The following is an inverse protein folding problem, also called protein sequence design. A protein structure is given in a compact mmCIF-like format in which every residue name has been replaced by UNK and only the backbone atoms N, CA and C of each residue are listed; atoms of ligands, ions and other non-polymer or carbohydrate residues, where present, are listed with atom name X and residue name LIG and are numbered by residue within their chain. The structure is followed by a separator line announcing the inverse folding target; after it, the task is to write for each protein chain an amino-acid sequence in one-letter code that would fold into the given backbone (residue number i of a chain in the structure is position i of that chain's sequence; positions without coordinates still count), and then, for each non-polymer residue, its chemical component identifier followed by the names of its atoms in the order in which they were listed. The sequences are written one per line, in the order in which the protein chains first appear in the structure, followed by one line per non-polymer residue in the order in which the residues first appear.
data_IF_952948394664
#
_entry.id   IF_952948394664
#
_cell.length_a   1.000
_cell.length_b   1.000
_cell.length_c   1.000
_cell.angle_alpha   90.00
_cell.angle_beta   90.00
_cell.angle_gamma   90.00
#
_symmetry.space_group_name_H-M   'P 1'
#
loop_
_entity.id
_entity.type
_entity.pdbx_description
1 polymer ?
#
# COMPACT_ATOMS: atom_id res chain seq x y z
N UNK A 1 -96.15 5.62 -28.10
CA UNK A 1 -95.59 4.07 -27.86
C UNK A 1 -94.71 4.28 -26.97
N UNK A 2 -94.53 3.78 -25.55
CA UNK A 2 -93.68 3.86 -24.73
C UNK A 2 -92.73 2.81 -24.80
N UNK A 3 -91.17 3.53 -25.37
CA UNK A 3 -90.49 1.72 -24.87
C UNK A 3 -89.53 1.59 -23.61
N UNK A 4 -90.40 0.42 -22.93
CA UNK A 4 -89.41 0.18 -21.57
C UNK A 4 -88.30 -0.47 -22.22
N UNK A 5 -87.48 0.26 -21.28
CA UNK A 5 -86.62 -0.34 -21.33
C UNK A 5 -86.29 -1.69 -20.33
N UNK A 6 -86.38 -2.27 -20.44
CA UNK A 6 -85.91 -3.54 -19.57
C UNK A 6 -84.39 -3.88 -19.11
N UNK A 7 -83.98 -3.13 -17.80
CA UNK A 7 -82.85 -3.50 -17.30
C UNK A 7 -82.46 -4.45 -16.84
N UNK A 8 -81.80 -5.69 -17.92
CA UNK A 8 -81.20 -6.89 -17.13
C UNK A 8 -80.17 -6.66 -16.21
N UNK A 9 -80.79 -6.67 -15.14
CA UNK A 9 -79.49 -7.16 -13.79
C UNK A 9 -78.99 -7.87 -14.21
N UNK A 10 -77.13 -8.13 -13.90
CA UNK A 10 -76.46 -8.95 -13.89
C UNK A 10 -76.69 -9.56 -12.70
N UNK A 11 -77.41 -10.69 -12.48
CA UNK A 11 -77.51 -11.89 -11.28
C UNK A 11 -75.77 -12.56 -10.70
N UNK A 12 -75.10 -12.27 -10.09
CA UNK A 12 -74.21 -12.38 -9.86
C UNK A 12 -74.05 -12.63 -8.48
N UNK A 13 -74.32 -14.41 -8.14
CA UNK A 13 -74.47 -15.42 -6.81
C UNK A 13 -73.10 -14.56 -5.82
N UNK A 14 -73.63 -14.11 -4.80
CA UNK A 14 -72.48 -14.01 -3.87
C UNK A 14 -71.43 -14.93 -3.44
N UNK A 15 -71.30 -16.25 -3.86
CA UNK A 15 -70.64 -17.09 -3.59
C UNK A 15 -69.72 -16.96 -4.62
N UNK A 16 -70.24 -16.26 -5.91
CA UNK A 16 -68.94 -16.22 -7.12
C UNK A 16 -67.84 -15.11 -7.25
N UNK A 17 -68.69 -14.30 -6.33
CA UNK A 17 -67.03 -13.06 -5.51
C UNK A 17 -66.78 -13.40 -4.51
N UNK A 18 -66.66 -14.36 -4.18
CA UNK A 18 -65.91 -15.13 -2.74
C UNK A 18 -64.39 -15.41 -3.42
N UNK A 19 -63.61 -15.47 -2.57
CA UNK A 19 -61.89 -15.98 -2.46
C UNK A 19 -62.32 -17.30 -3.43
N UNK A 20 -61.55 -18.30 -3.91
CA UNK A 20 -61.19 -19.41 -4.25
C UNK A 20 -60.81 -20.19 -2.84
N UNK A 21 -60.30 -19.32 -2.25
CA UNK A 21 -59.44 -20.28 -0.92
C UNK A 21 -60.69 -20.40 -0.06
N UNK A 22 -61.87 -19.81 -0.22
CA UNK A 22 -63.05 -20.02 1.21
C UNK A 22 -62.44 -18.95 2.31
N UNK A 23 -61.86 -18.04 2.44
CA UNK A 23 -61.20 -17.05 3.87
C UNK A 23 -62.58 -15.99 3.75
N UNK A 24 -63.47 -15.82 3.10
CA UNK A 24 -64.83 -15.22 3.62
C UNK A 24 -64.63 -13.50 2.47
N UNK A 25 -63.27 -13.80 2.26
CA UNK A 25 -63.02 -12.58 1.67
C UNK A 25 -63.49 -12.27 -0.01
N UNK A 26 -64.03 -11.18 -0.71
CA UNK A 26 -64.48 -11.00 -2.06
C UNK A 26 -62.72 -11.53 -3.01
N UNK A 27 -62.67 -12.27 -3.66
CA UNK A 27 -61.75 -12.72 -4.66
C UNK A 27 -61.82 -11.23 -5.76
N UNK A 28 -61.13 -11.25 -6.83
CA UNK A 28 -61.28 -10.74 -8.10
C UNK A 28 -60.42 -11.35 -9.27
N UNK A 29 -60.92 -11.35 -10.53
CA UNK A 29 -60.07 -11.53 -11.65
C UNK A 29 -58.95 -11.53 -12.06
N UNK A 30 -58.52 -10.54 -11.73
CA UNK A 30 -57.00 -9.65 -11.61
C UNK A 30 -55.91 -10.90 -10.81
N UNK A 31 -56.86 -11.51 -9.66
CA UNK A 31 -55.87 -12.56 -9.01
C UNK A 31 -56.64 -13.63 -8.45
N UNK A 32 -56.67 -14.09 -10.45
CA UNK A 32 -57.88 -15.21 -10.60
C UNK A 32 -58.85 -15.75 -9.78
N UNK A 33 -59.22 -14.69 -8.81
CA UNK A 33 -60.28 -15.01 -7.97
C UNK A 33 -60.24 -15.59 -6.27
N UNK A 34 -58.75 -14.78 -6.38
CA UNK A 34 -58.06 -14.78 -4.92
C UNK A 34 -58.06 -13.29 -4.03
N UNK A 35 -58.50 -13.08 -2.90
CA UNK A 35 -58.28 -11.82 -2.26
C UNK A 35 -56.93 -11.34 -2.29
N UNK A 36 -56.42 -10.60 -1.84
CA UNK A 36 -55.64 -9.90 -1.45
C UNK A 36 -54.24 -10.25 -0.95
N UNK A 37 -55.04 -11.12 0.47
CA UNK A 37 -53.89 -12.02 1.42
C UNK A 37 -53.88 -12.96 0.84
N UNK A 38 -54.65 -13.87 0.01
CA UNK A 38 -54.70 -15.27 -0.33
C UNK A 38 -53.74 -15.14 -2.05
N UNK A 39 -54.04 -14.04 -2.35
CA UNK A 39 -52.95 -13.93 -3.70
C UNK A 39 -51.86 -14.08 -3.29
N UNK A 40 -51.59 -12.61 -2.27
CA UNK A 40 -50.10 -13.01 -1.78
C UNK A 40 -49.14 -14.30 -1.52
N UNK A 41 -50.16 -15.03 -0.41
CA UNK A 41 -49.19 -15.88 0.06
C UNK A 41 -49.27 -16.95 -0.65
N UNK A 42 -49.83 -17.54 -1.95
CA UNK A 42 -49.78 -17.93 -2.78
C UNK A 42 -49.17 -17.32 -4.11
N UNK A 43 -48.62 -15.96 -4.08
CA UNK A 43 -47.52 -15.70 -5.00
C UNK A 43 -46.31 -15.52 -4.29
N UNK A 44 -46.33 -15.52 -3.28
CA UNK A 44 -44.81 -15.56 -2.27
C UNK A 44 -44.57 -17.07 -2.55
N UNK A 45 -45.61 -18.32 -1.74
CA UNK A 45 -45.03 -19.44 -1.94
C UNK A 45 -44.84 -19.69 -3.60
N UNK A 46 -45.34 -19.45 -4.91
CA UNK A 46 -44.97 -19.91 -6.31
C UNK A 46 -43.56 -19.47 -6.40
N UNK A 47 -43.50 -17.93 -5.70
CA UNK A 47 -42.31 -17.30 -5.97
C UNK A 47 -40.93 -17.92 -5.30
N UNK A 48 -41.05 -18.70 -4.33
CA UNK A 48 -40.29 -19.33 -3.19
C UNK A 48 -39.96 -20.63 -4.43
N UNK A 49 -40.85 -21.41 -5.05
CA UNK A 49 -40.55 -22.68 -4.93
C UNK A 49 -39.98 -22.20 -6.79
N UNK A 50 -40.20 -21.07 -7.24
CA UNK A 50 -39.42 -20.68 -8.20
C UNK A 50 -38.13 -20.67 -7.95
N UNK A 51 -37.40 -19.63 -7.03
CA UNK A 51 -36.44 -19.34 -6.63
C UNK A 51 -35.69 -21.05 -6.15
N UNK A 52 -36.11 -21.81 -5.58
CA UNK A 52 -35.58 -23.01 -5.51
C UNK A 52 -35.45 -23.94 -6.44
N UNK A 53 -36.41 -23.93 -7.58
CA UNK A 53 -36.07 -24.70 -9.03
C UNK A 53 -35.32 -23.81 -9.55
N UNK A 54 -34.69 -22.59 -9.58
CA UNK A 54 -33.56 -21.75 -10.30
C UNK A 54 -32.42 -22.05 -9.32
N UNK A 55 -32.57 -22.58 -8.23
CA UNK A 55 -31.00 -22.95 -7.45
C UNK A 55 -30.92 -24.01 -7.46
N UNK A 56 -31.68 -24.70 -7.49
CA UNK A 56 -31.21 -26.54 -8.35
C UNK A 56 -31.45 -26.65 -9.80
N UNK A 57 -31.47 -26.12 -10.61
CA UNK A 57 -30.76 -25.59 -11.71
C UNK A 57 -29.72 -25.11 -12.21
N UNK A 58 -29.23 -24.24 -11.28
CA UNK A 58 -28.17 -23.19 -11.53
C UNK A 58 -26.98 -24.55 -10.48
N UNK A 59 -27.24 -25.03 -9.81
CA UNK A 59 -26.39 -26.58 -9.10
C UNK A 59 -26.38 -27.59 -10.11
N UNK A 60 -27.15 -27.51 -10.83
CA UNK A 60 -27.13 -28.34 -12.23
C UNK A 60 -25.99 -28.14 -13.29
N UNK A 61 -26.24 -27.18 -13.35
CA UNK A 61 -25.42 -26.31 -14.43
C UNK A 61 -24.22 -26.18 -14.05
N UNK A 62 -24.46 -25.74 -12.97
CA UNK A 62 -22.35 -25.88 -12.35
C UNK A 62 -21.68 -27.45 -12.40
N UNK A 63 -22.95 -28.48 -11.73
CA UNK A 63 -22.07 -29.38 -12.56
C UNK A 63 -21.80 -29.69 -13.45
N UNK A 64 -22.73 -29.99 -14.57
CA UNK A 64 -22.13 -29.76 -15.80
C UNK A 64 -21.48 -29.19 -16.44
N UNK A 65 -20.85 -27.81 -16.16
CA UNK A 65 -19.90 -26.87 -16.20
C UNK A 65 -18.44 -27.34 -15.76
N UNK A 66 -18.68 -28.03 -14.34
CA UNK A 66 -17.04 -28.31 -13.89
C UNK A 66 -16.85 -29.14 -14.41
N UNK A 67 -17.75 -30.70 -14.66
CA UNK A 67 -17.63 -31.72 -15.96
C UNK A 67 -17.20 -31.44 -16.94
N UNK A 68 -17.48 -30.34 -18.09
CA UNK A 68 -16.91 -29.51 -19.00
C UNK A 68 -15.80 -29.19 -18.92
N UNK A 69 -15.45 -28.47 -17.69
CA UNK A 69 -14.22 -27.94 -17.26
C UNK A 69 -13.73 -28.98 -17.25
N UNK A 70 -13.26 -30.00 -16.72
CA UNK A 70 -12.57 -30.79 -16.29
C UNK A 70 -12.30 -32.02 -17.29
N UNK A 71 -13.60 -31.98 -18.34
CA UNK A 71 -12.82 -32.31 -19.52
C UNK A 71 -11.59 -32.08 -20.50
N UNK A 72 -11.78 -30.55 -20.48
CA UNK A 72 -11.27 -29.85 -21.26
C UNK A 72 -9.55 -29.24 -20.30
N UNK A 73 -9.63 -29.96 -19.35
CA UNK A 73 -7.89 -29.36 -18.48
C UNK A 73 -6.59 -30.66 -19.64
N UNK A 74 -7.31 -31.36 -20.51
CA UNK A 74 -6.36 -31.62 -21.22
C UNK A 74 -5.60 -30.67 -22.46
N UNK A 75 -5.76 -29.33 -22.16
CA UNK A 75 -5.29 -28.23 -22.94
C UNK A 75 -5.60 -26.77 -21.89
N UNK A 76 -4.10 -26.17 -21.79
CA UNK A 76 -4.11 -25.01 -21.31
C UNK A 76 -5.12 -23.95 -21.16
N UNK A 77 -5.04 -23.57 -20.17
CA UNK A 77 -5.34 -22.72 -18.82
C UNK A 77 -5.32 -21.06 -19.17
N UNK A 78 -6.76 -20.41 -18.64
CA UNK A 78 -6.77 -19.10 -18.27
C UNK A 78 -8.50 -18.85 -17.24
N UNK A 79 -8.18 -18.39 -15.75
CA UNK A 79 -9.15 -19.16 -14.95
C UNK A 79 -9.94 -17.23 -14.81
N UNK A 80 -10.99 -17.43 -15.28
CA UNK A 80 -12.33 -16.36 -15.00
C UNK A 80 -12.87 -16.17 -13.66
N UNK A 81 -11.86 -15.70 -12.59
CA UNK A 81 -12.72 -15.81 -11.26
C UNK A 81 -13.78 -14.99 -10.82
N UNK A 82 -15.02 -15.32 -10.99
CA UNK A 82 -16.33 -14.02 -10.37
C UNK A 82 -16.95 -13.97 -8.93
N UNK A 83 -16.27 -12.70 -8.85
CA UNK A 83 -16.51 -11.82 -7.64
C UNK A 83 -17.67 -12.40 -6.79
N UNK A 84 -18.54 -13.18 -6.67
CA UNK A 84 -19.83 -12.83 -5.54
C UNK A 84 -19.84 -14.34 -4.76
N UNK A 85 -19.11 -15.52 -4.89
CA UNK A 85 -19.19 -16.06 -3.24
C UNK A 85 -18.45 -16.13 -2.33
N UNK A 86 -17.58 -15.25 -2.36
CA UNK A 86 -17.05 -14.97 -0.75
C UNK A 86 -17.24 -14.03 0.46
N UNK A 87 -18.04 -13.50 0.18
CA UNK A 87 -18.80 -12.54 1.06
C UNK A 87 -19.94 -12.64 1.80
N UNK A 88 -20.32 -13.93 1.63
CA UNK A 88 -21.29 -14.43 2.30
C UNK A 88 -21.94 -15.85 3.26
N UNK A 89 -20.45 -15.38 4.35
CA UNK A 89 -21.12 -16.39 5.67
C UNK A 89 -20.38 -15.47 6.72
N UNK A 90 -20.38 -14.44 7.74
CA UNK A 90 -21.20 -14.28 8.97
C UNK A 90 -21.11 -13.27 9.15
N UNK A 91 -22.20 -12.67 9.72
CA UNK A 91 -22.85 -11.16 10.16
C UNK A 91 -23.78 -11.08 10.41
N UNK A 92 -24.85 -12.15 11.07
CA UNK A 92 -26.82 -11.90 10.99
C UNK A 92 -26.69 -10.65 12.11
N UNK A 93 -26.12 -10.31 13.18
CA UNK A 93 -27.00 -9.43 13.96
C UNK A 93 -26.14 -7.81 13.16
N UNK A 94 -25.03 -7.69 13.14
CA UNK A 94 -24.30 -5.67 12.84
C UNK A 94 -24.62 -5.33 11.59
N UNK A 95 -25.63 -5.69 10.89
CA UNK A 95 -26.29 -4.95 9.85
C UNK A 95 -27.39 -3.63 9.89
N UNK A 96 -27.66 -3.88 11.34
CA UNK A 96 -29.16 -2.79 11.27
C UNK A 96 -28.61 -1.22 11.21
N UNK A 97 -27.79 -0.60 11.97
CA UNK A 97 -27.25 0.95 10.97
C UNK A 97 -27.16 0.79 9.33
N UNK A 98 -26.22 0.09 8.75
CA UNK A 98 -26.16 -0.24 7.29
C UNK A 98 -27.16 -0.25 6.47
N UNK A 99 -28.05 -1.46 7.01
CA UNK A 99 -29.12 -1.59 6.30
C UNK A 99 -30.35 -0.91 6.49
N UNK A 100 -29.94 0.02 7.66
CA UNK A 100 -31.08 1.26 7.63
C UNK A 100 -31.03 2.34 6.96
N UNK A 101 -29.68 2.85 6.64
CA UNK A 101 -29.33 3.37 6.20
C UNK A 101 -29.68 3.37 4.57
N UNK A 102 -29.32 1.69 4.25
CA UNK A 102 -29.30 1.13 2.65
C UNK A 102 -31.13 1.13 2.43
N UNK A 103 -31.63 0.99 3.62
CA UNK A 103 -33.48 0.75 3.72
C UNK A 103 -34.03 2.42 3.09
N UNK A 104 -33.26 3.61 3.76
CA UNK A 104 -33.93 4.54 3.68
C UNK A 104 -33.22 5.14 2.04
N UNK A 105 -32.49 5.01 1.70
CA UNK A 105 -31.84 4.79 0.12
C UNK A 105 -32.62 4.42 -1.02
N UNK A 106 -32.82 2.80 -0.43
CA UNK A 106 -34.23 1.98 -1.12
C UNK A 106 -34.76 2.66 -1.14
N UNK A 107 -36.00 2.86 0.19
CA UNK A 107 -37.18 3.59 -0.18
C UNK A 107 -37.36 4.80 -0.57
N UNK A 108 -36.30 5.99 -1.14
CA UNK A 108 -36.34 6.71 -1.81
C UNK A 108 -36.43 7.03 -3.02
N UNK A 109 -35.80 5.73 -3.37
CA UNK A 109 -35.92 5.34 -5.17
C UNK A 109 -37.65 4.87 -5.10
N UNK A 110 -38.04 4.98 -4.44
CA UNK A 110 -39.85 4.05 -4.84
C UNK A 110 -40.62 5.65 -4.61
N UNK A 111 -39.83 6.80 -4.18
CA UNK A 111 -40.31 8.21 -4.47
C UNK A 111 -40.84 8.63 -5.99
N UNK A 112 -40.86 7.45 -7.34
CA UNK A 112 -41.32 7.34 -8.22
C UNK A 112 -42.87 7.41 -8.63
N UNK A 113 -43.42 6.82 -7.17
CA UNK A 113 -44.95 6.09 -7.18
C UNK A 113 -46.40 7.20 -6.75
N UNK A 114 -45.51 8.48 -6.16
CA UNK A 114 -46.63 9.34 -5.41
C UNK A 114 -46.63 10.70 -7.03
N UNK A 115 -48.12 10.57 -7.44
CA UNK A 115 -48.42 11.56 -8.27
C UNK A 115 -48.46 12.83 -7.63
N UNK A 116 -47.29 13.19 -7.42
CA UNK A 116 -47.24 15.09 -7.32
C UNK A 116 -46.54 15.67 -7.96
N UNK A 117 -46.46 16.43 -8.96
CA UNK A 117 -46.94 17.55 -10.24
C UNK A 117 -44.94 17.17 -10.23
N UNK A 118 -44.52 16.76 -11.47
CA UNK A 118 -43.29 17.12 -12.54
C UNK A 118 -42.60 15.63 -12.29
N UNK A 119 -42.70 15.66 -13.86
CA UNK A 119 -42.09 13.83 -14.59
C UNK A 119 -40.30 14.73 -14.36
N UNK A 120 -39.96 14.59 -13.19
CA UNK A 120 -38.04 15.14 -13.17
C UNK A 120 -37.76 13.83 -13.91
N UNK A 121 -36.86 14.07 -15.12
CA UNK A 121 -36.17 13.12 -15.87
C UNK A 121 -35.58 12.40 -14.55
N UNK A 122 -35.28 11.24 -15.13
CA UNK A 122 -34.68 10.00 -13.99
C UNK A 122 -32.85 10.41 -13.53
N UNK A 123 -32.39 10.52 -14.90
CA UNK A 123 -31.27 11.64 -14.65
C UNK A 123 -30.82 12.53 -13.14
N UNK A 124 -31.96 13.59 -13.66
CA UNK A 124 -31.80 14.31 -12.30
C UNK A 124 -32.44 13.74 -11.05
N UNK A 125 -33.53 12.24 -10.80
CA UNK A 125 -33.34 11.93 -9.56
C UNK A 125 -32.40 11.63 -9.06
N UNK A 126 -31.50 10.57 -9.97
CA UNK A 126 -30.27 10.41 -9.73
C UNK A 126 -29.50 10.66 -9.23
N UNK A 127 -29.30 12.19 -9.81
CA UNK A 127 -28.39 13.55 -9.36
C UNK A 127 -28.87 13.92 -8.13
N UNK A 128 -29.67 14.25 -7.50
CA UNK A 128 -30.34 14.86 -6.33
C UNK A 128 -30.23 13.14 -5.64
N UNK A 129 -30.42 11.96 -5.61
CA UNK A 129 -29.87 11.40 -4.64
C UNK A 129 -28.64 11.28 -3.97
N UNK A 130 -28.06 11.71 -5.38
CA UNK A 130 -26.46 11.25 -5.12
C UNK A 130 -25.63 12.60 -4.32
N UNK A 131 -26.56 13.66 -4.39
CA UNK A 131 -25.85 14.53 -3.39
C UNK A 131 -27.34 14.71 -2.07
N UNK A 132 -28.22 13.95 -1.76
CA UNK A 132 -28.67 13.61 -0.72
C UNK A 132 -27.83 12.31 0.12
N UNK A 133 -27.40 11.40 -0.73
CA UNK A 133 -26.40 10.72 -0.41
C UNK A 133 -25.03 11.34 0.34
N UNK A 134 -24.40 12.04 -0.60
CA UNK A 134 -22.91 12.83 0.04
C UNK A 134 -23.25 13.14 1.27
N UNK A 135 -24.23 14.19 1.26
CA UNK A 135 -24.88 15.18 2.69
C UNK A 135 -25.01 14.06 3.90
N UNK A 136 -25.51 12.76 3.62
CA UNK A 136 -25.91 12.27 4.81
C UNK A 136 -24.81 11.39 4.83
N UNK A 137 -23.70 10.51 4.81
CA UNK A 137 -22.73 10.32 4.39
C UNK A 137 -21.34 11.02 4.83
N UNK A 138 -21.04 12.19 4.81
CA UNK A 138 -20.88 13.19 5.08
C UNK A 138 -20.65 13.41 6.60
N UNK A 139 -22.18 13.71 7.31
CA UNK A 139 -22.35 13.48 8.31
C UNK A 139 -21.83 12.68 9.39
N UNK A 140 -21.96 11.35 8.79
CA UNK A 140 -22.01 10.14 9.37
C UNK A 140 -20.82 8.89 8.97
N UNK A 141 -19.95 9.84 8.86
CA UNK A 141 -18.90 9.45 8.57
C UNK A 141 -18.27 8.93 9.66
N UNK A 142 -17.70 10.02 10.59
CA UNK A 142 -17.70 9.02 11.86
C UNK A 142 -17.92 8.16 12.61
N UNK A 143 -19.07 8.03 12.21
CA UNK A 143 -19.75 7.15 13.14
C UNK A 143 -20.44 5.38 11.73
N UNK A 144 -20.02 5.62 10.69
CA UNK A 144 -20.30 4.55 9.69
C UNK A 144 -18.69 4.21 9.15
N UNK A 145 -17.43 5.35 8.93
CA UNK A 145 -16.65 4.85 8.54
C UNK A 145 -15.96 3.67 10.10
N UNK A 146 -15.53 2.59 9.43
CA UNK A 146 -14.85 1.86 10.61
C UNK A 146 -15.55 1.81 12.11
N UNK A 147 -16.41 1.28 12.24
CA UNK A 147 -17.24 1.52 13.53
C UNK A 147 -16.48 -0.18 14.65
N UNK A 148 -16.23 0.70 16.08
CA UNK A 148 -15.99 -0.39 16.40
C UNK A 148 -16.40 -1.75 16.66
N UNK A 149 -17.64 -1.55 16.70
CA UNK A 149 -18.61 -2.83 16.53
C UNK A 149 -18.02 -4.14 15.44
N UNK A 150 -17.57 -3.91 14.26
CA UNK A 150 -17.26 -4.53 13.08
C UNK A 150 -15.83 -4.72 13.37
N UNK A 151 -14.90 -5.88 12.66
CA UNK A 151 -14.35 -6.61 12.58
C UNK A 151 -12.82 -6.02 11.32
N UNK A 152 -13.55 -4.80 11.06
CA UNK A 152 -12.96 -4.06 9.68
C UNK A 152 -11.44 -3.59 10.19
N UNK A 153 -11.09 -3.05 11.41
CA UNK A 153 -9.73 -2.29 12.37
C UNK A 153 -8.94 -3.48 12.09
N UNK A 154 -9.44 -5.24 12.32
CA UNK A 154 -8.69 -6.09 12.55
C UNK A 154 -7.89 -6.50 11.18
N UNK A 155 -9.11 -6.19 10.21
CA UNK A 155 -9.02 -6.65 8.41
C UNK A 155 -7.94 -5.68 8.17
N UNK A 156 -8.33 -4.25 8.77
CA UNK A 156 -6.86 -2.97 8.27
C UNK A 156 -5.93 -3.64 8.48
N UNK A 157 -5.43 -3.79 9.81
CA UNK A 157 -4.46 -4.22 10.56
C UNK A 157 -3.45 -5.48 10.04
N UNK A 158 -4.82 -6.39 9.39
CA UNK A 158 -3.85 -7.55 8.73
C UNK A 158 -3.67 -7.62 7.51
N UNK A 159 -4.30 -6.50 6.81
CA UNK A 159 -3.65 -6.01 5.50
C UNK A 159 -2.55 -5.13 5.14
N UNK A 160 -2.97 -4.65 6.27
CA UNK A 160 -1.12 -4.03 6.17
C UNK A 160 -0.15 -4.37 6.68
N UNK A 161 -0.03 -5.47 7.68
CA UNK A 161 1.08 -6.03 8.06
C UNK A 161 1.13 -7.50 6.85
N UNK A 162 0.84 -7.63 6.13
CA UNK A 162 0.85 -8.48 4.85
C UNK A 162 1.50 -7.80 3.97
N UNK A 163 1.23 -7.06 3.38
CA UNK A 163 1.69 -5.96 2.01
C UNK A 163 3.05 -5.38 2.79
N UNK A 164 3.06 -5.02 4.10
CA UNK A 164 4.88 -4.71 4.76
C UNK A 164 5.69 -6.40 4.50
N UNK A 165 4.79 -7.23 5.12
CA UNK A 165 5.62 -8.33 4.70
C UNK A 165 5.97 -8.32 3.01
N UNK A 166 5.41 -8.08 2.33
CA UNK A 166 5.76 -8.59 0.41
C UNK A 166 6.89 -7.17 0.33
N UNK A 167 7.45 -6.58 1.07
CA UNK A 167 8.26 -5.68 0.46
C UNK A 167 9.29 -6.32 -0.57
N UNK A 168 10.26 -7.26 -0.52
CA UNK A 168 10.64 -7.87 -1.22
C UNK A 168 10.07 -8.19 -2.51
N UNK A 169 8.56 -8.17 -2.86
CA UNK A 169 8.10 -8.40 -3.91
C UNK A 169 8.58 -7.56 -4.93
N UNK A 170 9.51 -8.29 -6.27
CA UNK A 170 9.91 -6.94 -7.31
C UNK A 170 8.48 -6.87 -8.39
N UNK A 171 8.42 -6.23 -9.64
CA UNK A 171 7.88 -6.14 -10.93
C UNK A 171 8.10 -7.10 -11.44
N UNK A 172 9.20 -7.34 -11.86
CA UNK A 172 9.06 -9.04 -12.97
C UNK A 172 9.01 -10.06 -12.14
N UNK A 173 8.82 -10.55 -10.68
CA UNK A 173 8.45 -11.48 -10.24
C UNK A 173 6.64 -11.44 -10.22
N UNK A 174 5.94 -10.28 -10.34
CA UNK A 174 4.85 -10.12 -10.68
C UNK A 174 4.17 -10.00 -12.24
N UNK A 175 5.53 -10.23 -13.30
CA UNK A 175 5.49 -10.09 -14.62
C UNK A 175 4.51 -8.67 -15.15
N UNK A 176 4.83 -7.32 -14.44
CA UNK A 176 4.49 -6.19 -14.30
C UNK A 176 5.12 -5.98 -15.48
N UNK A 177 4.72 -5.45 -16.89
CA UNK A 177 5.03 -4.94 -17.91
C UNK A 177 5.07 -3.12 -17.44
N UNK A 178 5.89 -2.47 -16.44
CA UNK A 178 6.24 -1.42 -16.42
C UNK A 178 7.63 -1.71 -16.20
N UNK A 179 8.62 -0.62 -17.16
CA UNK A 179 10.04 -0.39 -17.04
C UNK A 179 9.82 1.14 -15.89
N UNK A 180 10.55 1.08 -14.84
CA UNK A 180 10.87 2.05 -13.65
C UNK A 180 12.10 2.74 -14.15
N UNK A 181 12.67 2.31 -15.21
CA UNK A 181 14.15 3.12 -15.47
C UNK A 181 13.78 3.99 -16.40
N UNK A 182 12.81 4.60 -16.72
CA UNK A 182 12.29 5.57 -17.74
C UNK A 182 11.36 6.76 -16.56
N UNK A 183 12.02 7.80 -16.47
CA UNK A 183 11.67 8.75 -15.47
C UNK A 183 10.34 9.25 -15.96
N UNK A 184 9.68 9.25 -16.95
CA UNK A 184 8.10 9.25 -16.96
C UNK A 184 7.49 8.19 -16.49
N UNK A 185 7.70 7.32 -16.45
CA UNK A 185 7.18 6.03 -16.09
C UNK A 185 6.96 5.81 -14.90
N UNK A 186 7.92 6.51 -14.35
CA UNK A 186 8.62 6.40 -12.66
C UNK A 186 7.60 7.38 -11.64
N UNK A 187 7.53 8.29 -12.66
CA UNK A 187 6.51 9.73 -12.22
C UNK A 187 4.99 9.07 -12.34
N UNK A 188 4.48 8.26 -13.30
CA UNK A 188 3.22 8.25 -13.29
C UNK A 188 3.05 7.06 -12.27
N UNK A 189 3.64 5.91 -11.56
CA UNK A 189 3.66 5.10 -10.75
C UNK A 189 3.66 5.73 -9.19
N UNK A 190 4.65 7.24 -9.24
CA UNK A 190 4.60 7.66 -7.82
C UNK A 190 2.94 8.29 -7.72
N UNK A 191 2.73 9.07 -8.67
CA UNK A 191 1.40 9.60 -8.72
C UNK A 191 0.01 8.28 -8.60
N UNK A 192 0.21 7.44 -8.95
CA UNK A 192 -0.75 6.01 -9.09
C UNK A 192 -0.69 5.51 -7.34
N UNK A 193 0.41 5.68 -6.89
CA UNK A 193 0.87 5.49 -5.56
C UNK A 193 0.03 6.22 -4.31
N UNK A 194 0.42 7.83 -5.02
CA UNK A 194 0.18 8.85 -4.36
C UNK A 194 -1.82 8.69 -4.49
N UNK A 195 -2.08 8.54 -5.64
CA UNK A 195 -3.83 8.89 -5.30
C UNK A 195 -4.63 7.72 -4.70
N UNK A 196 -3.96 6.53 -4.56
CA UNK A 196 -4.46 5.56 -3.86
C UNK A 196 -3.99 5.62 -2.64
N UNK A 197 -3.42 6.40 -1.99
CA UNK A 197 -2.71 6.71 -0.86
C UNK A 197 -3.63 7.66 -0.20
N UNK A 198 -4.39 8.91 -1.32
CA UNK A 198 -5.43 9.71 -0.95
C UNK A 198 -6.47 9.54 -0.96
N UNK A 199 -6.96 8.19 -1.37
CA UNK A 199 -8.55 8.03 -1.19
C UNK A 199 -9.09 8.05 0.57
N UNK A 200 -8.21 7.26 1.32
CA UNK A 200 -8.24 7.44 2.66
C UNK A 200 -8.97 9.04 3.31
N UNK A 201 -8.31 10.09 2.56
CA UNK A 201 -8.79 11.37 2.52
C UNK A 201 -9.93 11.82 2.72
N UNK A 202 -10.48 11.35 1.78
CA UNK A 202 -11.77 11.48 1.02
C UNK A 202 -12.80 11.21 1.69
N UNK A 203 -14.01 11.74 2.36
CA UNK A 203 -15.28 11.11 2.96
C UNK A 203 -16.35 10.97 2.35
N UNK A 204 -16.09 10.96 0.73
CA UNK A 204 -17.69 10.82 0.32
C UNK A 204 -17.12 9.39 -0.68
N UNK A 205 -17.86 8.14 -0.85
CA UNK A 205 -17.44 7.22 -1.72
C UNK A 205 -17.22 7.68 -2.92
N UNK A 206 -18.37 8.54 -3.66
CA UNK A 206 -17.74 8.77 -5.18
C UNK A 206 -16.18 9.55 -5.22
N UNK A 207 -16.17 10.58 -3.95
CA UNK A 207 -14.65 11.08 -4.58
C UNK A 207 -13.38 9.61 -4.17
N UNK A 208 -13.63 8.63 -3.14
CA UNK A 208 -12.93 7.70 -2.92
C UNK A 208 -12.75 6.84 -4.26
N UNK A 209 -14.07 6.35 -4.88
CA UNK A 209 -13.89 5.66 -6.46
C UNK A 209 -13.48 6.80 -7.43
N UNK A 210 -13.39 7.96 -7.35
CA UNK A 210 -12.30 9.02 -8.12
C UNK A 210 -10.99 8.79 -7.71
N UNK A 211 -10.66 8.70 -6.56
CA UNK A 211 -8.88 8.30 -6.17
C UNK A 211 -8.56 7.48 -7.18
N UNK A 212 -9.67 5.54 -7.02
CA UNK A 212 -9.06 4.66 -7.41
C UNK A 212 -8.79 4.59 -9.11
N UNK A 213 -9.97 5.45 -9.37
CA UNK A 213 -10.01 5.69 -11.30
C UNK A 213 -8.99 6.28 -11.69
N UNK A 214 -8.54 7.59 -10.48
CA UNK A 214 -7.48 8.14 -11.42
C UNK A 214 -5.82 7.32 -10.93
N UNK A 215 -5.48 6.35 -9.91
CA UNK A 215 -4.90 5.60 -9.58
C UNK A 215 -4.44 4.76 -10.89
N UNK A 216 -5.61 4.33 -11.46
CA UNK A 216 -5.76 3.42 -12.60
C UNK A 216 -5.29 3.72 -13.24
N UNK A 217 -6.07 4.86 -14.16
CA UNK A 217 -5.39 5.94 -15.26
C UNK A 217 -3.77 6.00 -15.44
N UNK A 218 -3.31 6.40 -14.33
CA UNK A 218 -1.98 6.79 -13.94
C UNK A 218 -1.22 5.52 -14.17
N UNK A 219 -1.53 4.35 -13.92
CA UNK A 219 -0.66 2.88 -14.25
C UNK A 219 -1.06 2.62 -15.38
N UNK A 220 -2.00 2.66 -16.31
CA UNK A 220 -2.59 2.92 -17.67
C UNK A 220 -1.59 3.58 -18.64
N UNK A 221 -1.49 4.31 -18.11
CA UNK A 221 -0.71 5.82 -18.94
C UNK A 221 0.95 4.91 -18.53
N UNK A 222 1.44 4.64 -17.33
CA UNK A 222 2.85 3.72 -16.93
C UNK A 222 3.06 2.86 -17.62
N UNK A 223 2.02 2.13 -18.51
CA UNK A 223 1.83 1.01 -19.36
C UNK A 223 2.31 0.98 -20.76
N UNK A 224 1.27 2.19 -21.00
CA UNK A 224 1.02 2.37 -22.22
C UNK A 224 2.47 3.11 -22.53
N UNK A 225 3.06 3.76 -21.81
CA UNK A 225 4.76 4.34 -22.22
C UNK A 225 5.93 3.04 -22.45
N UNK A 226 5.57 2.23 -21.60
CA UNK A 226 6.35 1.02 -21.46
C UNK A 226 6.30 0.28 -22.97
N UNK A 227 4.90 -0.15 -22.98
CA UNK A 227 4.86 -1.11 -24.44
C UNK A 227 4.60 -0.47 -25.33
N UNK A 228 4.13 0.39 -25.09
CA UNK A 228 3.31 1.50 -26.75
C UNK A 228 1.78 1.06 -27.01
N UNK A 229 1.36 -0.22 -26.16
CA UNK A 229 0.06 -1.39 -26.62
C UNK A 229 -0.28 -0.85 -25.29
N UNK A 230 -1.96 -0.58 -25.82
CA UNK A 230 -3.23 -0.85 -24.81
C UNK A 230 -3.12 -1.89 -23.32
N UNK A 231 -3.06 -1.50 -22.44
CA UNK A 231 -2.63 -2.92 -21.17
C UNK A 231 -4.06 -3.06 -21.09
N UNK A 232 -3.62 -4.56 -20.67
CA UNK A 232 -4.77 -5.42 -20.77
C UNK A 232 -4.93 -5.60 -19.08
N UNK A 233 -5.88 -6.38 -18.18
CA UNK A 233 -6.45 -6.12 -17.04
C UNK A 233 -5.62 -7.01 -16.04
N UNK A 234 -4.44 -7.66 -17.30
CA UNK A 234 -3.76 -8.47 -16.12
C UNK A 234 -2.51 -7.97 -15.54
N UNK A 235 -2.32 -6.93 -16.20
CA UNK A 235 -1.16 -5.85 -16.03
C UNK A 235 -1.41 -4.73 -15.17
N UNK A 236 -2.05 -5.36 -14.71
CA UNK A 236 -3.03 -4.19 -13.45
C UNK A 236 -2.68 -4.62 -11.96
N UNK A 237 -1.61 -4.15 -10.84
CA UNK A 237 -1.46 -5.31 -9.83
C UNK A 237 -0.68 -3.23 -8.63
N UNK A 238 -1.35 -2.77 -7.84
CA UNK A 238 -0.72 -1.58 -7.32
C UNK A 238 0.09 -2.40 -6.39
N UNK A 239 1.25 -2.56 -6.61
CA UNK A 239 2.08 -3.44 -5.73
C UNK A 239 2.57 -2.48 -4.52
N UNK A 240 3.17 -1.54 -4.68
CA UNK A 240 3.65 -0.67 -3.34
C UNK A 240 2.91 0.22 -2.45
N UNK A 241 1.76 0.87 -2.53
CA UNK A 241 1.11 1.86 -1.96
C UNK A 241 0.96 2.09 -0.40
N UNK A 242 0.96 0.59 0.07
CA UNK A 242 0.24 0.26 1.29
C UNK A 242 -1.11 1.18 1.71
N UNK A 243 -1.79 1.31 1.14
CA UNK A 243 -2.84 2.00 1.59
C UNK A 243 -3.37 2.71 2.67
N UNK A 244 -3.54 3.64 3.57
CA UNK A 244 -4.02 3.23 4.99
C UNK A 244 -5.59 2.98 4.96
N UNK A 245 -5.97 2.12 6.27
CA UNK A 245 -7.68 1.65 6.24
C UNK A 245 -7.75 1.12 4.93
N UNK A 246 -7.29 0.21 4.10
CA UNK A 246 -8.02 -0.28 2.99
C UNK A 246 -9.07 -1.02 2.80
N UNK A 247 -9.33 -2.26 3.76
CA UNK A 247 -10.05 -2.79 4.13
C UNK A 247 -11.29 -1.90 4.34
N UNK A 248 -11.50 -0.97 5.55
CA UNK A 248 -12.28 -0.17 5.56
C UNK A 248 -12.82 0.45 4.81
N UNK A 249 -11.64 1.21 4.07
CA UNK A 249 -12.20 2.07 2.21
C UNK A 249 -12.88 1.18 1.50
N UNK A 250 -12.69 0.14 1.45
CA UNK A 250 -13.45 -0.95 0.24
C UNK A 250 -15.05 -1.37 0.72
N UNK A 251 -14.86 -1.77 1.93
CA UNK A 251 -15.93 -1.98 2.68
C UNK A 251 -16.85 -1.04 2.44
N UNK A 252 -16.63 0.18 3.07
CA UNK A 252 -17.00 1.71 2.95
C UNK A 252 -17.64 1.95 1.93
N UNK A 253 -17.37 1.82 0.71
CA UNK A 253 -17.46 1.90 -0.87
C UNK A 253 -18.71 0.67 -1.20
N UNK A 254 -18.27 -0.34 -0.75
CA UNK A 254 -19.25 -1.62 -1.23
C UNK A 254 -20.28 -1.27 -0.65
N UNK A 255 -20.72 -0.24 0.37
CA UNK A 255 -21.92 -0.28 1.70
C UNK A 255 -22.63 1.26 1.10
N UNK A 256 -21.59 1.92 0.84
CA UNK A 256 -22.32 4.13 0.89
C UNK A 256 -22.42 3.99 -0.78
N UNK A 257 -22.13 3.23 -1.24
CA UNK A 257 -21.84 3.98 -2.81
C UNK A 257 -22.95 3.24 -3.69
N UNK A 258 -23.52 4.03 -4.95
CA UNK A 258 -24.68 3.64 -6.18
C UNK A 258 -24.39 2.45 -6.61
N UNK A 259 -25.55 1.15 -6.19
CA UNK A 259 -25.44 -0.04 -6.68
C UNK A 259 -24.77 0.12 -8.20
N UNK A 260 -25.44 1.39 -8.62
CA UNK A 260 -25.59 1.43 -10.55
C UNK A 260 -24.44 1.72 -10.81
N UNK A 261 -23.68 2.37 -10.39
CA UNK A 261 -22.64 3.14 -10.66
C UNK A 261 -21.33 1.83 -10.31
N UNK A 262 -21.55 1.03 -9.15
CA UNK A 262 -20.82 0.18 -9.38
C UNK A 262 -20.99 -1.01 -10.24
N UNK A 263 -21.78 -1.50 -10.30
CA UNK A 263 -22.42 -2.10 -11.90
C UNK A 263 -22.07 -1.80 -13.02
N UNK A 264 -21.89 -0.38 -13.38
CA UNK A 264 -21.68 0.10 -14.64
C UNK A 264 -20.73 1.35 -14.91
N UNK A 265 -19.99 1.32 -16.05
CA UNK A 265 -19.00 2.26 -16.09
C UNK A 265 -17.46 1.89 -15.37
N UNK A 266 -16.81 2.80 -15.78
CA UNK A 266 -15.20 2.97 -15.18
C UNK A 266 -15.11 2.75 -14.05
N UNK A 267 -15.39 3.23 -12.98
CA UNK A 267 -15.17 3.18 -11.88
C UNK A 267 -15.65 2.33 -11.05
N UNK A 268 -16.35 1.20 -11.52
CA UNK A 268 -17.10 0.28 -10.95
C UNK A 268 -15.89 -1.08 -11.59
N UNK A 269 -15.27 -1.10 -12.95
CA UNK A 269 -14.73 -2.21 -13.34
C UNK A 269 -12.61 -1.79 -12.11
N UNK A 270 -12.67 -0.56 -12.23
CA UNK A 270 -10.93 -0.29 -11.09
C UNK A 270 -11.09 -0.87 -10.05
N UNK A 271 -12.53 -1.09 -9.50
CA UNK A 271 -12.94 -1.37 -8.63
C UNK A 271 -13.36 -2.32 -7.98
N UNK A 272 -13.52 -2.59 -8.77
CA UNK A 272 -13.58 -4.09 -9.01
C UNK A 272 -12.32 -5.08 -8.80
N UNK A 273 -11.79 -4.56 -10.15
CA UNK A 273 -9.93 -4.72 -10.09
C UNK A 273 -9.05 -4.39 -8.31
N UNK A 274 -9.53 -3.58 -7.99
CA UNK A 274 -8.48 -3.07 -6.87
C UNK A 274 -9.18 -4.54 -5.35
N UNK A 275 -10.56 -4.87 -5.15
CA UNK A 275 -10.75 -6.08 -4.60
C UNK A 275 -10.17 -7.40 -4.90
N UNK A 276 -9.99 -7.24 -6.09
CA UNK A 276 -9.13 -8.57 -6.82
C UNK A 276 -7.65 -8.70 -6.30
N UNK A 277 -7.26 -7.25 -6.78
CA UNK A 277 -5.80 -7.37 -6.19
C UNK A 277 -5.25 -7.78 -4.57
N UNK A 278 -6.12 -6.87 -3.44
CA UNK A 278 -6.20 -7.02 -2.15
C UNK A 278 -6.27 -8.53 -1.86
N UNK A 279 -7.47 -9.35 -2.49
CA UNK A 279 -7.57 -10.77 -2.39
C UNK A 279 -6.52 -11.78 -2.96
N UNK A 280 -6.02 -11.15 -4.01
CA UNK A 280 -4.75 -11.73 -4.19
C UNK A 280 -3.27 -12.02 -3.51
N UNK A 281 -3.29 -10.16 -2.99
CA UNK A 281 -2.56 -10.06 -2.12
C UNK A 281 -2.22 -10.75 -0.35
N UNK A 282 -4.04 -10.92 -0.30
CA UNK A 282 -4.00 -11.76 0.84
C UNK A 282 -3.58 -13.05 0.90
N UNK A 283 -3.68 -13.97 -0.21
CA UNK A 283 -3.73 -14.68 -0.70
C UNK A 283 -2.30 -15.47 -1.20
N UNK A 284 -1.75 -14.39 -1.24
CA UNK A 284 -0.38 -14.74 -2.74
C UNK A 284 0.27 -16.03 -1.38
N UNK A 285 1.23 -17.04 -2.51
CA UNK A 285 1.56 -17.67 -2.57
C UNK A 285 2.90 -17.81 -3.39
N UNK A 286 3.91 -19.33 -3.06
CA UNK A 286 5.33 -18.92 -3.68
C UNK A 286 4.77 -19.40 -5.05
N UNK A 287 3.94 -20.35 -5.56
CA UNK A 287 3.77 -20.59 -6.85
C UNK A 287 3.03 -19.60 -7.30
N UNK A 288 2.05 -18.35 -7.04
CA UNK A 288 1.49 -16.92 -7.81
C UNK A 288 2.97 -16.12 -7.77
N UNK A 289 4.43 -16.44 -7.56
CA UNK A 289 5.34 -15.48 -7.62
C UNK A 289 6.13 -16.39 -8.82
N UNK A 290 5.76 -17.49 -8.87
CA UNK A 290 6.14 -18.53 -9.94
C UNK A 290 7.95 -18.78 -9.07
N UNK A 291 7.64 -19.32 -7.99
CA UNK A 291 8.97 -19.76 -6.78
C UNK A 291 8.97 -20.48 -5.84
N UNK A 292 10.20 -21.00 -5.49
CA UNK A 292 9.69 -22.18 -4.96
C UNK A 292 9.62 -22.00 -3.04
N UNK A 293 8.96 -22.97 -2.45
CA UNK A 293 8.19 -22.70 -1.54
C UNK A 293 9.41 -22.21 -0.30
N UNK A 294 10.54 -22.87 -0.76
CA UNK A 294 11.84 -22.41 -0.01
C UNK A 294 12.29 -20.98 -0.07
N UNK A 295 12.45 -20.37 -0.93
CA UNK A 295 12.78 -19.16 -1.53
C UNK A 295 11.86 -17.91 -1.28
N UNK A 296 10.57 -18.97 -1.02
CA UNK A 296 9.23 -17.68 -0.56
C UNK A 296 9.80 -17.29 1.16
N UNK A 297 9.58 -18.65 1.77
CA UNK A 297 9.66 -18.66 3.16
C UNK A 297 10.99 -17.94 3.61
N UNK A 298 11.77 -18.25 2.81
CA UNK A 298 13.49 -17.43 2.96
C UNK A 298 13.34 -16.22 3.20
N UNK A 299 12.80 -15.82 1.65
CA UNK A 299 11.98 -14.05 1.84
C UNK A 299 11.37 -13.50 2.73
N UNK A 300 10.38 -14.52 3.01
CA UNK A 300 9.35 -13.98 4.26
C UNK A 300 9.74 -13.94 5.97
N UNK A 301 11.16 -14.82 5.92
CA UNK A 301 11.30 -15.11 7.43
C UNK A 301 13.04 -13.77 7.16
N UNK A 302 12.93 -12.84 6.41
CA UNK A 302 13.80 -11.57 6.18
C UNK A 302 15.59 -12.20 6.21
N UNK A 303 15.77 -13.00 6.02
CA UNK A 303 17.12 -13.87 5.89
C UNK A 303 17.54 -13.51 4.52
N UNK A 304 17.21 -13.14 3.36
CA UNK A 304 17.42 -12.60 2.54
C UNK A 304 16.63 -11.98 1.76
N UNK A 305 16.78 -10.86 1.14
CA UNK A 305 15.88 -10.04 0.01
C UNK A 305 16.38 -10.92 -1.74
N UNK A 306 15.55 -10.72 -2.04
CA UNK A 306 15.91 -11.41 -3.69
C UNK A 306 16.92 -10.51 -3.96
N UNK A 307 17.90 -10.98 -4.18
CA UNK A 307 19.02 -10.56 -4.85
C UNK A 307 18.78 -10.87 -6.19
N UNK A 308 18.90 -9.57 -7.25
CA UNK A 308 18.58 -9.53 -8.36
C UNK A 308 19.23 -10.44 -8.66
N UNK A 309 19.20 -11.87 -9.53
CA UNK A 309 19.95 -12.70 -9.79
C UNK A 309 21.15 -11.68 -10.99
N UNK A 310 21.95 -10.71 -10.55
CA UNK A 310 22.66 -10.04 -11.53
C UNK A 310 24.20 -11.11 -11.41
N UNK A 311 23.85 -11.94 -12.75
CA UNK A 311 24.56 -12.61 -13.67
C UNK A 311 25.74 -11.51 -13.54
N UNK A 312 27.00 -12.06 -13.37
CA UNK A 312 28.83 -11.41 -13.24
C UNK A 312 28.78 -10.37 -13.94
N UNK A 313 27.85 -9.73 -14.73
CA UNK A 313 28.25 -8.34 -15.71
C UNK A 313 27.55 -7.54 -15.00
N UNK A 314 28.28 -6.42 -14.35
CA UNK A 314 28.22 -4.79 -13.90
C UNK A 314 27.01 -4.24 -14.94
N UNK A 315 25.65 -4.00 -14.95
CA UNK A 315 24.55 -3.41 -15.36
C UNK A 315 24.50 -2.16 -14.66
N UNK A 316 24.29 -0.80 -14.72
CA UNK A 316 24.60 0.52 -14.42
C UNK A 316 23.19 1.23 -13.65
N UNK A 317 22.12 0.41 -13.53
CA UNK A 317 21.07 0.68 -12.69
C UNK A 317 20.26 0.31 -11.47
N UNK A 318 20.79 0.64 -10.42
CA UNK A 318 20.44 0.94 -9.07
C UNK A 318 20.21 2.57 -8.77
N UNK A 319 19.17 2.90 -8.36
CA UNK A 319 18.76 4.04 -7.97
C UNK A 319 20.10 5.29 -7.05
N UNK A 320 20.50 5.93 -7.72
CA UNK A 320 21.60 6.40 -7.64
C UNK A 320 21.95 6.52 -6.29
N UNK A 321 21.10 6.95 -5.47
CA UNK A 321 21.14 6.66 -4.25
C UNK A 321 21.23 5.25 -3.64
N UNK A 322 20.87 4.66 -3.79
CA UNK A 322 21.22 3.28 -3.46
C UNK A 322 22.62 2.98 -4.12
N UNK A 323 23.08 3.60 -5.36
CA UNK A 323 24.53 3.05 -5.59
C UNK A 323 25.54 4.09 -4.60
N UNK A 324 24.98 4.97 -4.37
CA UNK A 324 25.75 6.04 -3.58
C UNK A 324 26.15 5.72 -1.85
N UNK A 325 24.65 4.97 -1.44
CA UNK A 325 24.97 4.21 -0.61
C UNK A 325 26.13 3.43 -0.04
N UNK A 326 25.46 1.98 -1.26
CA UNK A 326 26.64 1.17 -1.46
C UNK A 326 28.44 1.38 -1.42
N UNK A 327 28.43 2.81 -2.18
CA UNK A 327 29.80 2.95 -2.66
C UNK A 327 30.59 3.97 -1.12
N UNK A 328 29.45 4.94 -0.32
CA UNK A 328 29.63 5.16 1.22
C UNK A 328 30.08 3.92 1.69
N UNK A 329 29.19 3.12 1.88
CA UNK A 329 29.53 1.96 2.61
C UNK A 329 30.69 1.54 2.68
N UNK A 330 31.12 1.08 1.52
CA UNK A 330 32.52 0.43 0.89
C UNK A 330 33.62 1.37 1.76
N UNK A 331 33.72 2.74 1.25
CA UNK A 331 34.46 3.95 1.44
C UNK A 331 34.39 4.22 2.82
N UNK A 332 33.31 4.10 3.46
CA UNK A 332 33.15 3.92 5.77
C UNK A 332 33.87 2.35 5.71
N UNK A 333 33.98 1.75 5.39
CA UNK A 333 34.54 0.31 5.79
C UNK A 333 36.33 0.54 5.43
N UNK A 334 36.58 1.03 4.16
CA UNK A 334 38.48 1.47 4.17
C UNK A 334 39.08 2.50 4.86
N UNK A 335 38.36 3.42 5.07
CA UNK A 335 38.32 4.21 6.12
C UNK A 335 38.25 3.92 7.44
N UNK A 336 37.67 3.41 8.02
CA UNK A 336 37.81 2.39 9.14
C UNK A 336 38.95 1.66 9.34
N UNK A 337 38.87 0.77 8.81
CA UNK A 337 40.41 -0.33 8.27
C UNK A 337 41.69 0.56 7.84
N UNK A 338 42.21 1.79 7.87
CA UNK A 338 42.67 2.91 7.34
C UNK A 338 43.01 3.51 9.04
N UNK A 339 41.82 3.90 9.55
CA UNK A 339 41.95 4.03 10.82
C UNK A 339 42.50 3.77 11.80
N UNK A 340 42.03 2.11 11.94
CA UNK A 340 42.42 1.08 12.59
C UNK A 340 43.93 1.29 12.75
N UNK A 341 44.58 1.15 10.88
CA UNK A 341 46.08 1.18 11.05
C UNK A 341 47.07 2.56 11.19
N UNK A 342 46.23 3.64 11.18
CA UNK A 342 47.28 4.64 11.89
C UNK A 342 47.34 4.91 12.81
N UNK A 343 45.81 4.27 13.62
CA UNK A 343 45.96 3.86 15.21
C UNK A 343 46.82 3.15 15.74
N UNK A 344 47.07 1.91 15.31
CA UNK A 344 48.06 1.30 15.72
C UNK A 344 49.29 1.37 15.28
N UNK A 345 49.72 1.68 14.34
CA UNK A 345 50.92 2.40 13.65
C UNK A 345 51.04 4.31 14.95
N UNK A 346 50.41 4.77 15.45
CA UNK A 346 50.94 5.76 16.43
C UNK A 346 51.06 5.72 17.63
N UNK A 347 50.18 4.30 18.12
CA UNK A 347 50.24 3.57 19.49
C UNK A 347 52.05 2.77 19.66
N UNK A 348 52.34 2.14 18.65
CA UNK A 348 53.54 1.23 18.32
C UNK A 348 54.83 2.45 18.10
N UNK A 349 54.26 3.67 17.36
CA UNK A 349 55.42 4.73 17.33
C UNK A 349 55.78 5.08 18.75
N UNK A 350 54.57 5.62 19.62
CA UNK A 350 54.66 5.83 20.67
C UNK A 350 55.64 5.13 21.79
N UNK A 351 55.16 3.57 21.75
CA UNK A 351 55.62 2.69 22.50
C UNK A 351 57.22 2.75 22.27
N UNK A 352 57.34 2.91 20.93
CA UNK A 352 59.07 2.92 20.29
C UNK A 352 59.62 4.01 20.98
N UNK A 353 59.64 5.48 21.08
CA UNK A 353 59.61 6.59 21.22
C UNK A 353 60.10 6.63 22.77
N UNK A 354 58.94 5.88 23.43
CA UNK A 354 58.95 5.98 25.28
C UNK A 354 60.88 5.10 25.27
N UNK A 355 60.36 3.78 24.93
CA UNK A 355 61.65 2.84 24.76
C UNK A 355 63.07 3.33 24.38
N UNK A 356 62.94 4.08 23.76
CA UNK A 356 63.96 4.76 23.17
C UNK A 356 64.63 5.79 23.70
N UNK A 357 64.21 6.58 24.04
CA UNK A 357 63.95 7.80 25.53
C UNK A 357 64.54 6.94 26.72
N UNK A 358 64.06 6.19 27.42
CA UNK A 358 64.29 5.11 28.52
C UNK A 358 65.90 4.64 28.21
N UNK A 359 65.81 4.30 27.18
CA UNK A 359 67.17 3.11 26.68
C UNK A 359 68.13 4.58 26.25
N UNK A 360 68.38 5.44 25.85
CA UNK A 360 69.07 6.71 25.78
C UNK A 360 69.52 7.25 27.47
N UNK A 361 68.13 7.83 27.95
CA UNK A 361 68.67 7.89 29.83
C UNK A 361 69.09 6.76 30.16
N UNK A 362 69.09 5.69 30.37
CA UNK A 362 69.78 4.31 31.15
C UNK A 362 71.01 4.41 30.52
N UNK A 363 71.77 4.49 29.36
CA UNK A 363 73.38 4.57 28.73
C UNK A 363 73.89 5.33 29.05
N UNK A 364 73.05 7.15 29.02
CA UNK A 364 73.60 7.94 29.37
C UNK A 364 74.28 7.82 31.02
N UNK A 365 73.43 7.31 32.05
CA UNK A 365 73.57 7.00 33.59
C UNK A 365 74.61 6.01 33.83
N UNK A 366 74.30 5.55 32.73
CA UNK A 366 75.30 3.94 32.69
C UNK A 366 76.87 4.78 32.55
N UNK A 367 76.98 5.36 31.67
CA UNK A 367 78.10 6.35 31.60
C UNK A 367 78.58 7.00 32.25
N UNK A 368 77.96 8.08 32.86
CA UNK A 368 78.27 9.14 34.06
C UNK A 368 78.84 8.25 35.17
N UNK A 369 77.67 6.99 35.91
CA UNK A 369 78.61 6.25 37.01
C UNK A 369 79.72 5.34 36.61
N UNK A 370 80.24 5.03 35.24
CA UNK A 370 80.99 4.31 34.97
C UNK A 370 82.27 4.95 34.50
N UNK A 371 82.29 6.38 34.48
CA UNK A 371 83.38 7.68 34.45
C UNK A 371 82.79 9.25 34.94
N UNK A 372 82.79 8.86 36.35
CA UNK A 372 82.17 9.95 36.93
C UNK A 372 83.48 11.17 37.01
N UNK A 373 82.56 12.43 36.43
CA UNK A 373 83.53 13.80 36.21
C UNK A 373 83.52 14.65 37.06
N UNK A 374 85.06 14.18 37.56
CA UNK A 374 85.43 14.74 39.01
C UNK A 374 85.61 16.44 38.59
N UNK A 375 84.92 17.25 38.40
CA UNK A 375 84.76 18.64 38.24
C UNK A 375 85.41 19.30 39.65
N UNK A 376 86.87 19.36 39.34
CA UNK A 376 87.57 20.21 40.92
C UNK A 376 87.45 21.21 40.39
N UNK A 377 87.19 22.03 41.53
CA UNK A 377 86.52 23.67 41.38
C UNK A 377 88.24 24.06 41.37
N UNK A 378 88.10 25.05 40.19
CA UNK A 378 89.17 26.51 40.40
C UNK A 378 90.09 25.99 41.28
N UNK A 379 91.29 26.06 41.77
CA UNK A 379 91.96 26.53 42.61
C UNK A 379 91.82 27.57 43.48
N UNK A 380 91.22 28.56 44.00
CA UNK A 380 90.76 29.97 44.76
C UNK A 380 92.44 30.14 45.66
N UNK A 381 93.35 30.41 44.25
CA UNK A 381 94.75 30.67 44.82
C UNK A 381 95.76 31.27 43.87
N UNK A 382 95.57 31.45 42.70
CA UNK A 382 96.51 32.03 41.65
C UNK A 382 95.80 33.46 41.63
N UNK A 383 94.73 34.29 41.45
CA UNK A 383 93.79 35.48 40.78
C UNK A 383 94.58 36.90 41.98
N UNK A 384 95.57 37.14 42.30
CA UNK A 384 96.04 38.08 42.96
C UNK A 384 96.99 38.69 42.92
N UNK A 385 97.73 38.56 41.42
CA UNK A 385 99.30 39.50 41.10
C UNK A 385 98.84 40.78 40.46
N UNK A 386 97.85 40.38 39.74
CA UNK A 386 97.37 42.09 39.01
C UNK A 386 96.86 43.27 39.35
N UNK A 387 96.85 43.61 40.83
CA UNK A 387 96.24 44.73 41.46
C UNK A 387 97.31 45.50 41.99
N UNK A 388 98.74 45.66 41.52
CA UNK A 388 99.34 46.88 41.81
C UNK A 388 100.79 46.88 40.52
N UNK A 389 100.09 47.78 39.64
CA UNK A 389 100.76 47.95 38.33
C UNK A 389 100.40 49.19 37.84
N UNK A 390 100.17 50.01 38.91
CA UNK A 390 99.98 51.81 38.31
C UNK A 390 101.55 52.52 37.42
N UNK A 391 101.23 52.92 36.76
CA UNK A 391 102.05 53.26 35.36
C UNK A 391 102.65 52.33 34.12
N UNK A 392 101.49 52.47 32.85
CA UNK A 392 101.96 52.56 31.21
C UNK A 392 100.97 53.00 30.43
N UNK A 393 100.62 54.23 30.26
CA UNK A 393 99.99 54.80 29.16
C UNK A 393 100.60 54.75 28.21
N UNK A 394 100.74 54.23 27.22
CA UNK A 394 101.06 53.80 25.58
C UNK A 394 100.42 52.30 24.99
N UNK A 395 98.96 52.55 24.34
CA UNK A 395 98.68 51.58 23.55
C UNK A 395 97.60 52.47 22.46
N UNK A 396 97.59 52.30 21.33
CA UNK A 396 97.19 52.88 19.99
C UNK A 396 95.85 52.48 20.02
N UNK A 397 94.96 53.43 19.50
CA UNK A 397 93.46 53.29 19.25
C UNK A 397 92.92 51.72 18.18
N UNK A 398 91.90 50.90 18.83
CA UNK A 398 91.79 49.65 18.04
C UNK A 398 91.48 50.52 16.27
N UNK A 399 91.83 49.60 15.12
CA UNK A 399 91.44 50.00 13.77
C UNK A 399 89.94 49.14 13.82
N UNK A 400 88.86 50.09 13.05
CA UNK A 400 87.68 49.80 12.64
C UNK A 400 87.74 49.23 11.51
N UNK A 401 86.66 47.96 10.82
CA UNK A 401 87.09 47.62 9.69
C UNK A 401 86.20 48.33 8.45
N UNK A 402 86.66 48.26 6.97
CA UNK A 402 86.13 48.88 5.57
C UNK A 402 85.76 47.78 4.98
N UNK A 403 84.12 48.01 4.81
CA UNK A 403 83.42 46.98 3.76
C UNK A 403 84.13 47.18 2.32
N UNK A 404 84.23 46.71 1.66
CA UNK A 404 84.76 46.47 0.32
C UNK A 404 83.69 46.12 -0.49
N UNK A 405 83.00 46.49 -1.06
CA UNK A 405 81.81 46.25 -2.09
C UNK A 405 82.26 45.61 -3.42
N UNK A 406 82.16 44.32 -4.27
CA UNK A 406 82.97 43.79 -5.29
C UNK A 406 82.07 44.95 -6.63
#
# INVERSE_FOLDING_TARGET
MSLKSECQGIHVDQSELLCKKGCGYYGNPAWQGFCSKCWREKYHKARQKQIQEDWELAERLQREEEEAFASSQSGLGAQSLTFSKFEEKKTNEKTRNVTTVKKFFSASSRVGSKKTHGKVPSERVEKIMDQIKKYIVTRLYKYVFCPETTDNEKKDLAIQKRIRALHWVTPQMLCVPVNEEISEVSVMVVKAITDIIEMDSKRVPRDKLACITKCSKHIFNAIKITKNEPASADDFLPTKGNPPRLQSNIQYITHFCNPSRLMAGEDGYYFTNLCCAVAFIEKLDAQSLNLSQEDFDLYMSSQTSPRKQESENWVPDACLGVKQMYKNLDLLSQLNERQERIMSEAKKLEKDLIEWTDGIAKEVQDIVEKFPLEIKPPNQSLAAFDSENVENYKLPAPLQPQVYAG
#
